data_IF_891621104982
#
_entry.id   IF_891621104982
#
_cell.length_a   1.000
_cell.length_b   1.000
_cell.length_c   1.000
_cell.angle_alpha   90.00
_cell.angle_beta   90.00
_cell.angle_gamma   90.00
#
_symmetry.space_group_name_H-M   'P 1'
#
loop_
_entity.id
_entity.type
_entity.pdbx_description
1 polymer ?
#
# COMPACT_ATOMS: atom_id res chain seq x y z
N UNK A 1 29.67 55.04 12.23
CA UNK A 1 30.20 53.82 13.18
C UNK A 1 28.99 53.21 14.56
N UNK A 2 28.77 52.27 13.86
CA UNK A 2 27.33 51.33 14.12
C UNK A 2 27.37 50.58 15.39
N UNK A 3 26.73 51.02 16.56
CA UNK A 3 27.10 50.46 17.62
C UNK A 3 26.00 49.00 17.95
N UNK A 4 26.14 47.76 17.71
CA UNK A 4 25.50 46.72 17.52
C UNK A 4 25.42 46.14 18.81
N UNK A 5 24.02 46.08 19.23
CA UNK A 5 23.53 45.55 20.34
C UNK A 5 23.38 44.05 20.58
N UNK A 6 24.72 43.81 21.62
CA UNK A 6 24.89 42.42 22.20
C UNK A 6 23.29 42.27 22.32
N UNK A 7 23.03 40.63 22.01
CA UNK A 7 22.11 39.93 22.19
C UNK A 7 22.41 38.53 22.62
N UNK A 8 22.34 37.99 23.80
CA UNK A 8 22.49 36.34 23.87
C UNK A 8 20.91 36.29 25.31
N UNK A 9 20.48 35.35 25.35
CA UNK A 9 20.32 34.22 24.46
C UNK A 9 18.93 33.39 24.39
N UNK A 10 18.88 32.71 23.73
CA UNK A 10 17.55 31.72 24.60
C UNK A 10 17.97 29.79 23.70
N UNK A 11 18.16 29.22 24.69
CA UNK A 11 18.64 27.69 24.60
C UNK A 11 16.64 27.37 23.79
N UNK A 12 17.42 25.90 22.38
CA UNK A 12 16.31 25.55 22.38
C UNK A 12 15.90 24.81 23.03
N UNK A 13 14.19 25.17 23.33
CA UNK A 13 13.48 23.84 24.22
C UNK A 13 12.61 23.15 22.95
N UNK A 14 13.22 21.51 23.27
CA UNK A 14 12.56 20.90 22.12
C UNK A 14 11.13 21.15 22.15
N UNK A 15 10.37 21.22 21.54
CA UNK A 15 8.93 21.16 21.48
C UNK A 15 8.70 19.21 21.83
N UNK A 16 8.33 19.23 22.96
CA UNK A 16 7.36 17.76 23.21
C UNK A 16 6.51 17.55 21.55
N UNK A 17 6.55 16.88 21.42
CA UNK A 17 5.59 16.14 20.15
C UNK A 17 4.35 16.14 20.91
N UNK A 18 3.41 16.58 20.84
CA UNK A 18 1.85 16.77 21.21
C UNK A 18 1.82 15.53 20.83
N UNK A 19 1.57 14.61 21.86
CA UNK A 19 0.67 13.62 21.82
C UNK A 19 -0.73 13.97 21.63
N UNK A 20 -1.31 13.19 20.56
CA UNK A 20 -2.26 13.34 19.75
C UNK A 20 -3.64 13.55 21.08
N UNK A 21 -4.73 14.80 20.95
CA UNK A 21 -5.57 14.33 21.93
C UNK A 21 -6.62 13.00 21.76
N UNK A 22 -6.80 12.32 20.58
CA UNK A 22 -6.70 11.01 21.09
C UNK A 22 -6.65 9.72 22.25
N UNK A 23 -5.23 10.08 22.31
CA UNK A 23 -4.35 9.62 23.53
C UNK A 23 -4.89 9.63 24.97
N UNK A 24 -5.60 10.65 24.93
CA UNK A 24 -5.96 11.21 26.28
C UNK A 24 -7.44 11.15 26.38
N UNK A 25 -8.49 10.86 24.66
CA UNK A 25 -9.08 10.35 25.01
C UNK A 25 -9.75 8.82 25.42
N UNK A 26 -8.30 8.08 25.14
CA UNK A 26 -8.20 6.25 25.62
C UNK A 26 -8.21 6.28 27.22
N UNK A 27 -7.10 7.13 27.55
CA UNK A 27 -6.75 7.31 29.36
C UNK A 27 -8.03 7.73 30.06
N UNK A 28 -8.72 8.43 30.07
CA UNK A 28 -9.44 9.06 30.79
C UNK A 28 -11.09 8.16 30.31
N UNK A 29 -10.89 6.92 29.65
CA UNK A 29 -12.14 5.95 29.79
C UNK A 29 -11.51 5.22 31.33
N UNK A 30 -12.16 4.98 32.47
CA UNK A 30 -12.44 4.65 33.50
C UNK A 30 -12.23 2.87 33.30
N UNK A 31 -11.38 2.28 32.66
CA UNK A 31 -11.09 0.52 33.08
C UNK A 31 -10.30 0.26 34.37
N UNK A 32 -10.40 0.63 35.59
CA UNK A 32 -10.08 0.39 36.48
C UNK A 32 -10.82 -1.68 36.74
N UNK A 33 -9.52 -2.26 36.00
CA UNK A 33 -9.34 -3.50 36.31
C UNK A 33 -8.01 -3.83 36.09
N UNK A 34 -7.32 -3.88 37.24
CA UNK A 34 -5.27 -4.97 37.50
C UNK A 34 -5.20 -5.50 36.20
N UNK A 35 -3.61 -5.53 35.86
CA UNK A 35 -3.07 -6.42 35.75
C UNK A 35 -3.32 -7.09 34.21
N UNK A 36 -2.89 -6.66 33.10
CA UNK A 36 -2.00 -6.73 32.29
C UNK A 36 -1.89 -5.74 30.85
N UNK A 37 -0.87 -5.05 30.55
CA UNK A 37 -1.02 -4.01 29.51
C UNK A 37 -0.98 -4.90 28.04
N UNK A 38 -2.26 -4.07 27.52
CA UNK A 38 -2.75 -5.30 26.26
C UNK A 38 -2.12 -4.18 25.16
N UNK A 39 -1.58 -4.39 24.56
CA UNK A 39 -0.69 -4.85 23.13
C UNK A 39 -1.69 -3.71 22.38
N UNK A 40 -1.14 -2.29 22.46
CA UNK A 40 -1.77 -1.33 21.31
C UNK A 40 -0.77 -1.31 20.08
N UNK A 41 0.33 -2.30 20.07
CA UNK A 41 1.04 -1.69 18.59
C UNK A 41 0.74 -2.74 17.75
N UNK A 42 -0.59 -2.71 17.26
CA UNK A 42 -0.55 -3.13 15.90
C UNK A 42 -1.87 -1.59 15.02
N UNK A 43 -2.17 -0.94 16.11
CA UNK A 43 -3.79 -0.32 15.81
C UNK A 43 -3.38 0.89 14.45
N UNK A 44 -2.06 1.54 14.81
CA UNK A 44 -1.34 2.24 13.82
C UNK A 44 -0.60 1.76 12.68
N UNK A 45 0.06 0.46 12.63
CA UNK A 45 0.07 -0.66 11.49
C UNK A 45 -1.25 -0.62 10.63
N UNK A 46 -2.17 -1.10 11.26
CA UNK A 46 -2.92 -1.66 10.43
C UNK A 46 -4.09 -0.26 9.80
N UNK A 47 -4.20 0.74 10.47
CA UNK A 47 -4.69 1.97 9.73
C UNK A 47 -4.27 2.76 8.72
N UNK A 48 -2.32 2.55 8.84
CA UNK A 48 -1.37 3.18 7.75
C UNK A 48 -1.58 1.56 6.93
N UNK A 49 -2.10 0.45 6.65
CA UNK A 49 -2.01 -0.29 5.83
C UNK A 49 -3.38 0.34 4.94
N UNK A 50 -4.04 1.49 4.85
CA UNK A 50 -4.92 1.74 4.12
C UNK A 50 -4.25 2.60 3.32
N UNK A 51 -5.03 2.45 1.56
CA UNK A 51 -4.06 3.30 0.64
C UNK A 51 -5.09 4.50 -0.22
N UNK A 52 -4.83 5.50 -0.73
CA UNK A 52 -5.30 6.18 -1.16
C UNK A 52 -5.09 6.06 -2.74
N UNK A 53 -6.44 5.41 -3.90
CA UNK A 53 -5.72 4.73 -4.90
C UNK A 53 -5.88 6.44 -5.83
N UNK A 54 -4.63 6.38 -6.62
CA UNK A 54 -4.57 7.76 -7.47
C UNK A 54 -4.66 7.08 -8.64
N UNK A 55 -6.38 7.72 -9.23
CA UNK A 55 -6.23 6.86 -10.69
C UNK A 55 -5.95 8.13 -11.81
N UNK A 56 -5.00 7.73 -12.75
CA UNK A 56 -4.29 8.49 -13.63
C UNK A 56 -4.92 8.25 -15.19
N UNK A 57 -5.11 9.84 -15.46
CA UNK A 57 -5.20 9.70 -16.97
C UNK A 57 -4.08 9.90 -17.70
N UNK A 58 -3.89 9.21 -18.85
CA UNK A 58 -2.79 9.41 -19.65
C UNK A 58 -2.90 9.86 -20.60
N UNK A 59 -1.43 10.33 -21.67
CA UNK A 59 -1.73 10.96 -22.71
C UNK A 59 -1.57 9.99 -23.83
N UNK A 60 -3.23 9.40 -24.36
CA UNK A 60 -3.32 8.49 -25.52
C UNK A 60 -2.52 8.87 -26.57
N UNK A 61 -1.65 9.70 -26.96
CA UNK A 61 -1.17 10.40 -28.35
C UNK A 61 0.40 9.62 -28.14
N UNK A 62 0.87 9.02 -27.31
CA UNK A 62 1.80 8.54 -26.82
C UNK A 62 2.18 7.08 -26.97
N UNK A 63 3.04 6.15 -27.33
CA UNK A 63 2.94 4.79 -27.28
C UNK A 63 3.48 4.54 -26.11
N UNK A 64 2.79 4.13 -25.16
CA UNK A 64 3.01 4.01 -23.69
C UNK A 64 3.97 2.37 -23.75
N UNK A 65 4.20 1.99 -24.80
CA UNK A 65 5.09 0.73 -24.69
C UNK A 65 6.47 1.31 -24.64
N UNK A 66 6.85 2.54 -25.02
CA UNK A 66 8.07 3.15 -25.16
C UNK A 66 8.09 4.24 -23.92
N UNK A 67 7.37 5.22 -23.75
CA UNK A 67 7.03 6.26 -22.80
C UNK A 67 6.17 6.30 -22.25
N UNK A 68 5.75 6.46 -20.65
CA UNK A 68 4.29 6.73 -20.33
C UNK A 68 4.10 7.83 -20.00
N UNK A 69 2.90 8.93 -19.89
CA UNK A 69 3.07 10.02 -19.44
C UNK A 69 1.45 10.64 -18.99
N UNK A 70 1.50 10.66 -17.70
CA UNK A 70 0.31 11.21 -17.13
C UNK A 70 0.07 12.58 -16.53
N UNK A 71 -1.23 12.70 -17.40
CA UNK A 71 -1.90 14.11 -17.54
C UNK A 71 -2.36 14.67 -16.61
N UNK A 72 -3.24 14.04 -15.60
CA UNK A 72 -4.03 14.55 -14.27
C UNK A 72 -4.59 13.20 -13.53
N UNK A 73 -4.81 13.55 -12.11
CA UNK A 73 -5.15 12.65 -11.40
C UNK A 73 -6.75 12.94 -11.53
N UNK A 74 -7.47 12.07 -11.56
CA UNK A 74 -9.08 11.84 -11.37
C UNK A 74 -9.77 10.45 -10.43
N UNK A 75 -10.82 10.51 -10.35
CA UNK A 75 -11.58 9.80 -9.49
C UNK A 75 -11.02 9.58 -7.85
N UNK A 76 -11.83 8.61 -7.20
CA UNK A 76 -11.71 8.62 -5.62
C UNK A 76 -12.01 7.07 -5.49
N UNK A 77 -10.79 6.55 -4.27
CA UNK A 77 -10.92 5.25 -4.28
C UNK A 77 -9.91 5.07 -2.78
N UNK A 78 -10.10 4.02 -2.09
CA UNK A 78 -9.05 3.71 -0.86
C UNK A 78 -8.93 1.98 -1.23
N UNK A 79 -7.90 1.67 -0.82
CA UNK A 79 -7.85 0.42 -0.98
C UNK A 79 -6.91 -0.10 0.73
N UNK A 80 -6.65 -1.37 0.86
CA UNK A 80 -6.03 -2.02 2.23
C UNK A 80 -4.91 -2.19 1.31
N UNK A 81 -3.43 -2.11 1.68
CA UNK A 81 -2.14 -3.02 1.56
C UNK A 81 -2.38 -4.10 2.00
N UNK A 82 -2.07 -5.37 1.15
CA UNK A 82 -1.32 -6.56 1.76
C UNK A 82 -0.55 -6.82 1.27
N UNK A 83 0.23 -7.63 1.72
CA UNK A 83 1.39 -9.01 1.49
C UNK A 83 0.54 -10.32 1.77
N UNK A 84 1.18 -11.25 0.59
CA UNK A 84 0.76 -12.73 0.75
C UNK A 84 1.98 -13.41 0.00
N UNK A 85 2.78 -13.76 1.30
CA UNK A 85 4.52 -14.13 0.62
C UNK A 85 5.10 -13.14 0.22
N UNK A 86 5.26 -12.95 -0.77
CA UNK A 86 6.32 -12.11 -1.58
C UNK A 86 5.76 -11.15 -2.43
N UNK A 87 4.57 -11.25 -2.75
CA UNK A 87 3.41 -10.50 -3.77
C UNK A 87 2.60 -9.29 -2.74
N UNK A 88 2.31 -8.53 -3.01
CA UNK A 88 1.44 -7.11 -2.96
C UNK A 88 0.78 -7.02 -3.37
N UNK A 89 -0.69 -6.69 -2.76
CA UNK A 89 -2.11 -6.69 -3.42
C UNK A 89 -2.63 -5.34 -2.69
N UNK A 90 -3.35 -4.95 -3.45
CA UNK A 90 -4.65 -3.37 -3.17
C UNK A 90 -5.42 -4.49 -2.93
N UNK A 91 -6.48 -4.86 -1.52
CA UNK A 91 -7.57 -5.02 -1.53
C UNK A 91 -8.54 -3.81 -1.41
N UNK A 92 -9.90 -3.80 -2.04
CA UNK A 92 -10.72 -2.63 -2.40
C UNK A 92 -11.96 -3.62 -2.90
N UNK A 93 -12.86 -2.42 -3.57
CA UNK A 93 -14.19 -2.34 -3.78
C UNK A 93 -13.94 -2.33 -5.65
N UNK A 94 -15.00 -3.09 -6.37
CA UNK A 94 -15.17 -3.74 -7.68
C UNK A 94 -15.47 -2.08 -8.57
N UNK A 95 -16.71 -1.23 -7.47
CA UNK A 95 -16.96 -0.36 -7.76
C UNK A 95 -16.10 0.70 -8.00
N UNK A 96 -15.37 0.82 -7.22
CA UNK A 96 -13.89 1.96 -7.10
C UNK A 96 -13.01 1.63 -8.37
N UNK A 97 -13.45 -0.07 -9.00
CA UNK A 97 -12.49 0.11 -10.13
C UNK A 97 -13.38 -0.09 -11.53
N UNK A 98 -15.09 0.08 -11.24
CA UNK A 98 -15.64 0.01 -12.57
C UNK A 98 -15.36 0.44 -13.78
N UNK A 99 -14.98 1.91 -13.92
CA UNK A 99 -13.84 2.20 -15.00
C UNK A 99 -13.25 1.36 -15.86
N UNK A 100 -12.16 0.27 -15.31
CA UNK A 100 -11.46 -0.42 -15.94
C UNK A 100 -12.10 -1.70 -16.54
N UNK A 101 -13.45 -2.12 -16.10
CA UNK A 101 -13.79 -3.13 -16.37
C UNK A 101 -15.25 -2.85 -17.36
N UNK A 102 -15.54 -1.86 -17.55
CA UNK A 102 -16.63 -1.65 -18.23
C UNK A 102 -16.18 -0.61 -19.41
N UNK A 103 -15.29 0.01 -19.45
CA UNK A 103 -14.22 0.83 -20.84
C UNK A 103 -13.33 -0.85 -21.06
N UNK A 104 -13.76 -1.74 -22.20
CA UNK A 104 -12.98 -3.25 -22.42
C UNK A 104 -12.30 -2.42 -23.65
N UNK A 105 -11.59 -1.42 -23.54
CA UNK A 105 -10.59 -0.63 -24.07
C UNK A 105 -9.48 0.06 -23.16
N UNK A 106 -8.67 -0.24 -23.10
CA UNK A 106 -7.62 0.20 -21.71
C UNK A 106 -7.11 1.93 -22.68
N UNK A 107 -7.73 2.55 -21.52
CA UNK A 107 -7.92 4.32 -21.57
C UNK A 107 -5.46 4.42 -21.82
N UNK A 108 -5.24 3.48 -20.46
CA UNK A 108 -3.63 3.27 -20.19
C UNK A 108 -3.56 2.05 -19.38
N UNK A 109 -1.56 2.10 -19.86
CA UNK A 109 -1.17 0.68 -18.72
C UNK A 109 -0.77 1.62 -17.60
N UNK A 110 -1.11 0.19 -16.39
CA UNK A 110 -1.11 0.77 -15.46
C UNK A 110 -1.96 2.12 -14.87
N UNK A 111 -3.09 1.88 -14.68
CA UNK A 111 -4.33 2.95 -14.74
C UNK A 111 -4.71 4.02 -13.40
N UNK A 112 -4.16 3.77 -12.29
CA UNK A 112 -4.10 3.93 -10.83
C UNK A 112 -2.62 3.71 -10.34
N UNK A 113 -2.56 4.45 -9.47
CA UNK A 113 -1.15 4.14 -8.62
C UNK A 113 -1.43 4.31 -6.94
N UNK A 114 -1.03 3.92 -6.11
CA UNK A 114 -0.96 4.03 -4.67
C UNK A 114 0.45 4.05 -4.10
N UNK A 115 0.66 5.17 -3.74
CA UNK A 115 1.57 5.15 -2.35
C UNK A 115 2.34 4.18 -1.55
N UNK A 116 3.58 3.96 -2.28
CA UNK A 116 4.72 3.12 -1.48
C UNK A 116 4.61 3.22 -0.08
N UNK A 117 4.37 4.27 0.66
CA UNK A 117 4.34 5.02 2.11
C UNK A 117 3.47 5.41 2.52
N UNK A 118 2.80 5.41 3.43
CA UNK A 118 1.58 5.90 4.19
C UNK A 118 1.22 7.43 4.24
N UNK A 119 2.93 8.07 5.26
CA UNK A 119 3.07 9.59 5.33
C UNK A 119 4.06 10.51 4.76
N UNK A 120 4.62 9.79 3.59
CA UNK A 120 5.13 10.48 2.98
C UNK A 120 4.53 11.31 1.54
N UNK A 121 5.12 12.70 1.63
CA UNK A 121 4.25 13.01 0.37
C UNK A 121 5.06 12.98 -0.70
N UNK A 122 4.97 12.41 -1.93
CA UNK A 122 5.35 12.15 -3.39
C UNK A 122 5.84 13.28 -4.35
N UNK A 123 6.65 12.65 -4.97
CA UNK A 123 7.52 14.05 -5.86
C UNK A 123 7.81 13.36 -6.92
N UNK A 124 7.91 11.78 -7.30
CA UNK A 124 8.39 10.80 -8.07
C UNK A 124 7.88 9.57 -8.45
N UNK A 125 7.74 9.24 -9.26
CA UNK A 125 7.25 7.76 -9.83
C UNK A 125 7.54 6.80 -8.78
N UNK A 126 8.11 6.88 -8.46
CA UNK A 126 9.15 6.04 -7.86
C UNK A 126 8.66 5.43 -6.04
N UNK A 127 7.99 7.21 -5.97
CA UNK A 127 7.01 6.93 -4.60
C UNK A 127 6.00 6.10 -4.44
N UNK A 128 5.88 5.61 -5.81
CA UNK A 128 4.33 4.81 -5.92
C UNK A 128 4.38 3.34 -6.13
N UNK A 129 3.03 2.60 -6.00
CA UNK A 129 3.75 1.09 -6.18
C UNK A 129 2.11 0.92 -7.20
N UNK A 130 2.57 0.55 -8.62
CA UNK A 130 1.92 0.38 -9.90
C UNK A 130 0.68 -1.29 -9.67
N UNK A 131 -0.42 -1.25 -10.78
CA UNK A 131 -0.97 -1.90 -10.54
C UNK A 131 -0.90 -2.89 -11.91
N UNK A 132 -0.71 -4.74 -11.72
CA UNK A 132 -0.45 -5.42 -12.70
C UNK A 132 -1.91 -6.42 -13.13
N UNK A 133 -2.46 -6.52 -12.05
CA UNK A 133 -3.48 -8.03 -12.43
C UNK A 133 -4.57 -7.45 -11.85
N UNK A 134 -6.06 -8.01 -12.32
CA UNK A 134 -7.06 -8.01 -10.96
C UNK A 134 -7.34 -9.75 -10.82
N UNK A 135 -7.68 -9.85 -9.81
CA UNK A 135 -8.95 -10.98 -9.03
C UNK A 135 -9.98 -10.41 -8.71
N UNK A 136 -10.92 -10.90 -9.40
CA UNK A 136 -12.15 -10.78 -9.18
C UNK A 136 -12.53 -11.88 -7.53
N UNK A 137 -11.60 -11.74 -6.53
CA UNK A 137 -11.73 -12.63 -5.74
C UNK A 137 -13.30 -13.08 -4.89
N UNK A 138 -13.97 -11.56 -5.05
CA UNK A 138 -15.37 -11.91 -4.82
C UNK A 138 -16.03 -13.22 -4.99
N UNK A 139 -15.62 -13.41 -6.56
CA UNK A 139 -16.09 -15.09 -7.22
C UNK A 139 -16.03 -15.77 -6.85
N UNK A 140 -14.90 -16.25 -5.44
CA UNK A 140 -14.76 -17.64 -5.12
C UNK A 140 -15.53 -17.78 -3.74
N UNK A 141 -16.46 -16.27 -2.98
CA UNK A 141 -16.75 -16.27 -1.73
C UNK A 141 -18.09 -16.94 -2.13
N UNK A 142 -18.60 -17.47 -1.57
CA UNK A 142 -19.94 -18.46 -1.46
C UNK A 142 -21.25 -17.42 -1.39
N UNK A 143 -22.09 -17.78 -2.48
CA UNK A 143 -23.20 -16.01 -1.99
C UNK A 143 -23.68 -16.13 -0.80
N UNK A 144 -23.58 -14.88 -0.75
CA UNK A 144 -23.64 -14.86 0.81
C UNK A 144 -25.28 -14.22 1.37
N UNK A 145 -26.40 -14.11 1.67
CA UNK A 145 -27.09 -13.84 1.22
C UNK A 145 -27.50 -12.42 2.03
N UNK A 146 -26.80 -11.92 2.37
CA UNK A 146 -26.80 -10.73 3.44
C UNK A 146 -24.97 -9.96 2.77
N UNK A 147 -24.09 -10.21 2.27
CA UNK A 147 -23.32 -9.42 1.90
C UNK A 147 -22.61 -9.82 0.49
N UNK A 148 -22.79 -8.19 0.18
CA UNK A 148 -22.49 -8.74 -1.85
C UNK A 148 -20.77 -8.84 -1.63
N UNK A 149 -20.61 -10.04 -1.52
CA UNK A 149 -18.76 -10.16 -2.08
C UNK A 149 -18.46 -10.01 -3.09
N UNK A 150 -19.30 -10.13 -3.95
CA UNK A 150 -18.76 -9.76 -5.47
C UNK A 150 -18.21 -8.68 -6.05
N UNK A 151 -18.56 -7.11 -5.13
CA UNK A 151 -17.88 -6.23 -5.61
C UNK A 151 -16.27 -6.28 -4.94
N UNK A 152 -16.34 -7.30 -4.16
CA UNK A 152 -14.28 -7.38 -3.77
C UNK A 152 -13.75 -8.02 -4.55
N UNK A 153 -12.33 -7.13 -4.75
CA UNK A 153 -11.31 -6.79 -5.91
C UNK A 153 -10.12 -7.07 -5.20
N UNK A 154 -9.28 -8.01 -5.56
CA UNK A 154 -7.79 -7.66 -5.05
C UNK A 154 -6.70 -7.57 -6.39
N UNK A 155 -6.33 -6.79 -5.98
CA UNK A 155 -5.35 -6.30 -7.30
C UNK A 155 -3.84 -6.21 -6.74
N UNK A 156 -3.10 -7.11 -8.11
CA UNK A 156 -1.60 -7.67 -7.42
C UNK A 156 -1.17 -6.30 -8.40
N UNK A 157 0.03 -5.86 -7.20
CA UNK A 157 0.72 -4.69 -7.39
C UNK A 157 2.16 -5.43 -7.88
N UNK A 158 2.90 -4.43 -8.68
CA UNK A 158 4.94 -4.82 -9.33
C UNK A 158 5.10 -5.01 -8.10
N UNK A 159 6.42 -5.75 -7.84
CA UNK A 159 6.78 -6.21 -6.91
C UNK A 159 7.87 -4.30 -6.81
N UNK A 160 8.19 -3.94 -5.55
CA UNK A 160 9.48 -2.84 -5.36
C UNK A 160 10.57 -3.03 -6.12
N UNK A 161 10.84 -1.49 -6.87
CA UNK A 161 12.27 -1.63 -7.73
C UNK A 161 12.99 -1.63 -6.20
N UNK A 162 14.07 -1.20 -6.83
CA UNK A 162 15.37 -1.63 -5.66
C UNK A 162 15.36 0.29 -5.13
N UNK A 163 15.44 -0.45 -3.82
CA UNK A 163 15.54 1.90 -3.25
C UNK A 163 13.72 1.89 -2.78
N UNK A 164 13.25 1.30 -3.31
CA UNK A 164 11.73 1.68 -3.10
C UNK A 164 11.24 0.88 -1.55
N UNK A 165 10.88 1.58 -0.89
CA UNK A 165 10.25 0.93 0.60
C UNK A 165 8.27 1.10 0.68
N UNK A 166 8.71 -0.45 1.17
CA UNK A 166 6.78 -0.19 1.37
C UNK A 166 7.20 -0.49 2.92
N UNK A 167 5.92 0.50 3.45
CA UNK A 167 5.70 0.36 4.59
C UNK A 167 4.37 0.16 5.46
N UNK A 168 4.17 -0.20 6.36
CA UNK A 168 2.55 -0.71 6.57
C UNK A 168 1.81 -1.64 5.87
N UNK A 169 1.11 -2.58 6.00
CA UNK A 169 0.31 -3.81 5.00
C UNK A 169 0.05 -4.81 5.43
N UNK A 170 -0.78 -4.99 5.57
CA UNK A 170 -1.11 -6.59 6.24
C UNK A 170 -0.61 -7.66 5.65
N UNK A 171 0.22 -8.11 6.27
CA UNK A 171 0.61 -9.79 5.96
C UNK A 171 -0.61 -10.82 6.67
N UNK A 172 -1.05 -11.18 5.65
CA UNK A 172 -2.19 -12.25 5.70
C UNK A 172 -1.77 -13.54 6.48
N UNK A 173 -0.76 -13.53 5.95
CA UNK A 173 -0.03 -15.19 6.62
C UNK A 173 0.46 -15.22 8.30
N UNK A 174 0.21 -13.74 8.51
CA UNK A 174 0.72 -13.76 10.14
C UNK A 174 -0.74 -12.49 10.92
N UNK A 175 -1.19 -11.91 10.08
CA UNK A 175 -2.49 -11.16 11.06
C UNK A 175 -3.45 -12.18 10.98
N UNK A 176 -4.15 -12.18 11.99
CA UNK A 176 -5.96 -12.71 11.63
C UNK A 176 -6.75 -11.79 11.95
N UNK A 177 -7.75 -11.40 10.78
CA UNK A 177 -8.78 -11.27 11.06
C UNK A 177 -9.79 -11.48 12.33
N UNK A 178 -10.81 -10.86 12.76
CA UNK A 178 -11.73 -10.83 13.67
C UNK A 178 -12.95 -11.79 12.26
N UNK A 179 -13.57 -13.01 13.13
CA UNK A 179 -14.18 -13.90 12.62
C UNK A 179 -15.90 -12.80 12.69
N UNK A 180 -16.59 -13.63 11.64
CA UNK A 180 -18.02 -13.00 12.22
C UNK A 180 -18.57 -13.19 13.40
N UNK A 181 -18.10 -14.38 13.19
CA UNK A 181 -19.11 -15.37 14.92
C UNK A 181 -17.99 -14.43 16.05
N UNK A 182 -17.51 -14.04 15.57
CA UNK A 182 -16.57 -13.14 16.90
C UNK A 182 -17.15 -11.69 17.07
N UNK A 183 -18.44 -11.24 15.87
CA UNK A 183 -18.95 -10.07 15.76
C UNK A 183 -19.68 -9.67 16.93
N UNK A 184 -20.08 -8.75 17.51
CA UNK A 184 -20.82 -8.10 18.94
C UNK A 184 -21.72 -6.72 19.03
N UNK A 185 -22.93 -6.54 18.96
CA UNK A 185 -23.40 -5.54 18.66
C UNK A 185 -23.11 -4.96 20.05
N UNK A 186 -22.42 -3.26 19.50
CA UNK A 186 -22.24 -2.33 20.12
C UNK A 186 -20.64 -2.71 20.37
N UNK A 187 -19.86 -3.52 19.48
CA UNK A 187 -18.63 -3.57 19.69
C UNK A 187 -17.85 -2.59 18.77
N UNK A 188 -16.68 -1.64 19.67
CA UNK A 188 -16.13 -0.78 18.97
C UNK A 188 -15.27 -1.01 17.73
N UNK A 189 -15.80 -0.37 16.72
CA UNK A 189 -14.96 -0.27 15.69
C UNK A 189 -14.68 1.09 14.86
N UNK A 190 -13.36 1.09 14.38
CA UNK A 190 -12.51 2.95 13.35
C UNK A 190 -12.61 1.94 12.07
N UNK A 191 -13.09 3.12 10.88
CA UNK A 191 -13.18 2.77 9.54
C UNK A 191 -11.99 3.91 9.46
N UNK A 192 -11.48 3.68 8.39
CA UNK A 192 -10.48 4.07 7.76
C UNK A 192 -10.16 4.65 6.13
N UNK A 193 -10.17 6.01 6.13
CA UNK A 193 -10.42 5.54 4.30
C UNK A 193 -10.05 7.14 3.82
N UNK A 194 -9.76 7.39 2.67
CA UNK A 194 -9.50 8.92 1.74
C UNK A 194 -11.05 9.29 1.02
N UNK A 195 -11.45 10.16 1.76
CA UNK A 195 -13.27 10.75 1.20
C UNK A 195 -12.67 12.28 0.50
N UNK A 196 -13.30 12.29 -0.85
CA UNK A 196 -13.00 13.29 -1.51
C UNK A 196 -13.16 14.68 -0.87
N UNK A 197 -14.06 14.84 0.57
CA UNK A 197 -14.10 15.99 1.07
C UNK A 197 -12.41 16.06 1.59
N UNK A 198 -11.81 15.52 2.42
CA UNK A 198 -10.72 15.96 2.51
C UNK A 198 -9.32 15.17 1.86
N UNK A 199 -9.73 15.23 0.54
CA UNK A 199 -8.90 14.89 -0.45
C UNK A 199 -9.16 15.05 -1.34
N UNK A 200 -9.60 16.44 -2.17
CA UNK A 200 -9.94 17.32 -3.09
C UNK A 200 -8.81 17.26 -4.47
N UNK A 201 -9.00 17.20 -5.06
CA UNK A 201 -7.94 17.35 -6.66
C UNK A 201 -8.15 18.92 -6.82
N UNK A 202 -6.98 19.88 -7.57
CA UNK A 202 -7.00 20.73 -7.60
C UNK A 202 -6.21 20.94 -8.84
N UNK A 203 -6.70 21.52 -9.92
CA UNK A 203 -6.31 21.54 -11.37
C UNK A 203 -5.88 23.12 -11.42
N UNK A 204 -6.52 24.06 -10.66
CA UNK A 204 -5.55 25.85 -10.70
C UNK A 204 -4.80 25.81 -9.98
N UNK A 205 -3.23 26.28 -10.04
CA UNK A 205 -1.88 26.48 -10.04
C UNK A 205 -2.13 27.55 -8.62
N UNK A 206 -2.79 28.10 -8.84
CA UNK A 206 -2.82 29.24 -7.72
C UNK A 206 -4.11 29.40 -6.17
N UNK A 207 -4.35 27.94 -6.26
CA UNK A 207 -5.04 27.57 -5.52
C UNK A 207 -4.80 27.86 -3.95
N UNK A 208 -5.47 28.03 -3.18
CA UNK A 208 -5.03 28.48 -2.11
C UNK A 208 -4.82 27.48 -0.37
N UNK A 209 -5.27 26.06 -1.43
CA UNK A 209 -5.05 24.82 -0.46
C UNK A 209 -3.65 24.17 -0.58
N UNK A 210 -3.31 23.90 -1.90
CA UNK A 210 -2.08 23.10 -2.44
C UNK A 210 -1.71 23.71 -3.35
N UNK A 211 -1.58 25.12 -3.76
CA UNK A 211 -0.85 25.58 -4.65
C UNK A 211 0.77 24.54 -5.75
N UNK A 212 0.66 24.45 -6.73
CA UNK A 212 2.00 24.26 -7.24
C UNK A 212 2.14 24.68 -8.59
N UNK A 213 3.48 24.36 -9.12
CA UNK A 213 4.44 24.90 -10.29
C UNK A 213 3.41 24.30 -11.63
N UNK A 214 2.68 25.20 -12.08
CA UNK A 214 1.89 24.68 -13.67
C UNK A 214 3.10 24.75 -14.52
N UNK A 215 4.47 24.69 -14.47
CA UNK A 215 5.30 23.94 -15.54
C UNK A 215 5.94 22.70 -15.32
N UNK A 216 5.92 22.22 -14.16
CA UNK A 216 6.18 21.38 -13.77
C UNK A 216 5.20 19.91 -13.49
N UNK A 217 4.19 20.53 -12.51
CA UNK A 217 3.02 19.70 -12.23
C UNK A 217 1.58 20.00 -12.93
N UNK A 218 0.90 19.16 -13.44
CA UNK A 218 -0.71 19.45 -13.65
C UNK A 218 -1.82 19.40 -12.63
N UNK A 219 -1.94 19.01 -11.74
CA UNK A 219 -2.21 19.20 -10.78
C UNK A 219 -1.91 18.63 -9.35
N UNK A 220 -2.20 18.95 -8.17
CA UNK A 220 -2.21 18.67 -7.04
C UNK A 220 -3.29 18.06 -5.77
N UNK A 221 -3.24 17.76 -4.78
CA UNK A 221 -4.43 17.33 -3.68
C UNK A 221 -3.42 17.50 -2.42
N UNK A 222 -4.38 17.13 -1.73
CA UNK A 222 -3.96 17.14 0.19
C UNK A 222 -4.23 15.48 0.35
N UNK A 223 -3.18 14.75 1.37
CA UNK A 223 -3.59 13.20 1.67
C UNK A 223 -3.75 13.25 2.82
N UNK A 224 -5.17 13.19 3.42
CA UNK A 224 -5.39 13.19 4.87
C UNK A 224 -6.18 11.98 4.57
N UNK A 225 -5.76 11.21 5.94
CA UNK A 225 -6.50 9.86 6.23
C UNK A 225 -7.53 10.55 7.18
N UNK A 226 -8.99 10.04 6.39
CA UNK A 226 -10.13 9.87 7.48
C UNK A 226 -10.53 8.61 8.30
N UNK A 227 -10.62 9.36 9.87
CA UNK A 227 -10.52 8.26 10.56
C UNK A 227 -12.16 8.54 11.52
N UNK A 228 -13.28 7.55 11.39
CA UNK A 228 -14.69 7.77 11.72
C UNK A 228 -14.51 6.61 12.55
N UNK A 229 -15.02 6.94 13.62
CA UNK A 229 -15.08 6.45 14.77
C UNK A 229 -16.87 6.06 15.25
N UNK A 230 -16.80 4.65 15.32
CA UNK A 230 -18.19 4.13 15.37
C UNK A 230 -18.49 2.99 16.30
N UNK A 231 -19.66 1.82 16.38
CA UNK A 231 -19.72 0.31 16.52
C UNK A 231 -20.18 -0.43 15.48
N UNK A 232 -20.29 -1.62 16.08
CA UNK A 232 -20.95 -2.24 15.23
C UNK A 232 -22.48 -2.70 15.57
N UNK A 233 -23.27 -2.57 14.58
CA UNK A 233 -24.54 -3.15 14.89
C UNK A 233 -25.08 -4.09 14.57
N UNK A 234 -25.90 -5.06 14.92
CA UNK A 234 -26.79 -6.12 14.12
C UNK A 234 -27.84 -5.69 13.64
N UNK A 235 -27.77 -5.62 12.20
CA UNK A 235 -29.06 -5.61 11.28
C UNK A 235 -29.66 -6.65 10.45
N UNK A 236 -30.99 -7.72 11.36
CA UNK A 236 -30.84 -8.45 11.26
C UNK A 236 -29.94 -9.68 11.03
N UNK A 237 -29.45 -9.89 10.20
CA UNK A 237 -28.66 -11.30 10.18
C UNK A 237 -27.11 -10.77 9.50
N UNK A 238 -26.98 -9.49 9.86
CA UNK A 238 -25.65 -8.74 8.90
C UNK A 238 -25.45 -7.95 10.47
N UNK A 239 -23.65 -7.50 10.12
CA UNK A 239 -23.36 -6.11 10.63
C UNK A 239 -23.19 -5.36 10.00
N UNK A 240 -23.44 -3.74 10.48
CA UNK A 240 -23.19 -2.43 9.64
C UNK A 240 -22.47 -1.80 10.80
N UNK A 241 -21.40 -0.52 10.55
CA UNK A 241 -20.49 0.18 11.15
C UNK A 241 -21.72 1.24 11.35
N UNK A 242 -22.25 1.74 12.69
CA UNK A 242 -22.73 2.97 12.72
C UNK A 242 -21.64 3.98 13.58
N UNK A 243 -21.78 5.06 12.99
CA UNK A 243 -20.83 6.03 12.79
C UNK A 243 -21.47 7.00 14.75
N UNK A 244 -20.27 6.97 15.41
CA UNK A 244 -20.73 8.18 16.33
C UNK A 244 -21.14 9.68 15.71
N UNK A 245 -22.52 9.81 16.31
CA UNK A 245 -22.97 11.15 15.97
C UNK A 245 -22.57 11.85 14.80
N UNK A 246 -22.70 11.27 13.61
CA UNK A 246 -21.51 11.77 12.15
C UNK A 246 -22.79 11.59 10.90
N UNK A 247 -23.82 12.41 11.23
CA UNK A 247 -25.04 12.74 9.80
C UNK A 247 -24.37 13.18 8.78
N UNK A 248 -23.73 14.19 8.75
CA UNK A 248 -23.14 15.36 8.38
C UNK A 248 -21.49 14.62 7.80
N UNK A 249 -20.93 13.77 7.78
CA UNK A 249 -19.57 13.19 7.55
C UNK A 249 -19.75 12.21 6.04
N UNK A 250 -19.53 13.12 5.24
CA UNK A 250 -19.93 12.39 3.46
C UNK A 250 -18.27 11.17 3.69
N UNK A 251 -18.84 9.74 2.71
CA UNK A 251 -17.45 9.20 2.81
C UNK A 251 -17.27 8.40 1.72
N UNK A 252 -17.97 9.33 0.69
CA UNK A 252 -17.78 9.04 -0.88
C UNK A 252 -16.08 8.77 -0.68
N UNK A 253 -15.45 8.38 -1.73
CA UNK A 253 -13.83 7.88 -1.61
C UNK A 253 -13.21 6.86 -0.77
N UNK A 254 -14.54 6.72 0.45
CA UNK A 254 -13.71 5.58 1.58
C UNK A 254 -13.79 4.21 0.78
N UNK A 255 -14.55 3.96 0.08
CA UNK A 255 -14.81 2.46 -0.50
C UNK A 255 -13.36 1.44 -0.61
N UNK A 256 -13.18 0.37 0.06
CA UNK A 256 -12.32 -0.29 -0.26
C UNK A 256 -11.29 0.02 1.23
N UNK A 257 -11.70 1.45 2.14
CA UNK A 257 -11.08 1.17 3.47
C UNK A 257 -10.97 -0.02 4.66
N UNK A 258 -10.11 -0.03 5.28
CA UNK A 258 -10.17 -0.61 6.37
C UNK A 258 -10.89 -0.15 7.45
N UNK A 259 -11.83 -1.40 8.15
CA UNK A 259 -12.67 -1.15 9.62
C UNK A 259 -11.84 -2.32 10.30
N UNK A 260 -11.31 -1.19 11.28
CA UNK A 260 -10.78 -2.30 12.66
C UNK A 260 -11.34 -2.33 13.81
N UNK A 261 -11.59 -3.44 14.43
CA UNK A 261 -12.52 -3.64 15.20
C UNK A 261 -11.86 -3.87 16.49
N UNK A 262 -11.96 -3.50 17.70
CA UNK A 262 -10.99 -3.75 18.89
C UNK A 262 -12.09 -4.47 20.14
N UNK A 263 -11.45 -5.78 20.36
CA UNK A 263 -11.98 -6.70 21.31
C UNK A 263 -10.91 -7.28 22.04
N UNK A 264 -11.23 -7.07 23.35
CA UNK A 264 -10.45 -7.40 24.82
C UNK A 264 -9.01 -6.07 24.72
N UNK A 265 -9.43 -5.37 24.27
CA UNK A 265 -8.04 -4.24 24.11
C UNK A 265 -7.23 -4.03 22.84
N UNK A 266 -7.69 -5.48 21.49
CA UNK A 266 -6.80 -5.97 21.18
C UNK A 266 -7.46 -5.26 19.65
N UNK A 267 -6.82 -4.64 18.89
CA UNK A 267 -6.82 -4.56 17.04
C UNK A 267 -6.99 -5.23 16.28
N UNK A 268 -8.07 -5.70 15.34
CA UNK A 268 -8.02 -6.96 14.79
C UNK A 268 -8.18 -6.12 13.59
N UNK A 269 -8.17 -6.46 11.44
CA UNK A 269 -8.57 -5.83 10.95
C UNK A 269 -10.34 -6.69 10.98
N UNK A 270 -11.87 -6.46 10.81
CA UNK A 270 -12.79 -6.32 11.01
C UNK A 270 -13.51 -6.30 9.49
N UNK A 271 -13.37 -5.62 8.69
CA UNK A 271 -14.16 -5.19 7.46
C UNK A 271 -13.19 -4.26 6.32
N UNK A 272 -14.03 -4.31 5.48
CA UNK A 272 -13.73 -3.70 4.29
C UNK A 272 -15.18 -2.25 4.30
N UNK A 273 -14.43 -1.15 3.91
CA UNK A 273 -15.96 -0.58 4.03
C UNK A 273 -16.15 -0.39 2.27
N UNK A 274 -17.66 -0.78 2.29
CA UNK A 274 -17.84 -0.97 0.91
C UNK A 274 -18.84 -0.24 0.36
N UNK A 275 -20.01 -0.14 1.45
CA UNK A 275 -20.77 1.58 1.35
C UNK A 275 -21.19 2.77 2.23
N UNK A 276 -20.86 3.52 2.01
CA UNK A 276 -21.48 4.59 3.01
C UNK A 276 -22.76 5.61 2.23
N UNK A 277 -23.07 6.83 3.38
CA UNK A 277 -24.20 7.58 2.85
C UNK A 277 -24.18 8.60 3.48
N UNK A 278 -23.76 10.00 2.89
CA UNK A 278 -24.18 11.17 2.99
C UNK A 278 -25.59 11.16 4.50
N UNK A 279 -26.56 10.65 3.98
CA UNK A 279 -27.56 10.62 4.48
C UNK A 279 -28.07 9.75 5.77
N UNK A 280 -27.10 8.95 5.85
CA UNK A 280 -26.89 8.18 6.82
C UNK A 280 -25.76 7.78 7.67
N UNK A 281 -26.30 7.01 8.56
CA UNK A 281 -25.01 6.72 10.09
C UNK A 281 -24.81 5.67 9.91
N UNK A 282 -25.10 4.72 8.72
CA UNK A 282 -24.50 3.40 8.77
C UNK A 282 -23.66 3.39 7.33
N UNK A 283 -22.80 2.53 7.67
CA UNK A 283 -21.60 2.18 6.43
C UNK A 283 -21.24 0.21 6.54
N UNK A 284 -22.00 0.48 5.12
CA UNK A 284 -21.90 -1.22 4.87
C UNK A 284 -20.71 -1.66 5.03
N UNK A 285 -20.18 -2.95 5.16
CA UNK A 285 -18.69 -3.55 5.20
C UNK A 285 -18.78 -4.85 4.77
N UNK A 286 -18.12 -5.61 4.10
CA UNK A 286 -17.63 -6.83 3.91
C UNK A 286 -16.43 -7.35 5.00
N UNK A 287 -17.16 -8.78 5.89
CA UNK A 287 -16.15 -8.92 6.58
C UNK A 287 -14.56 -9.24 6.40
N UNK A 288 -13.58 -8.82 6.56
CA UNK A 288 -12.53 -9.32 6.06
C UNK A 288 -11.68 -10.40 5.76
N UNK A 289 -12.38 -11.29 7.27
CA UNK A 289 -11.64 -13.07 6.92
C UNK A 289 -12.34 -13.47 6.00
N UNK A 290 -13.18 -13.45 5.41
CA UNK A 290 -13.90 -14.15 4.24
C UNK A 290 -13.23 -13.73 3.21
N UNK A 291 -12.27 -12.19 3.56
CA UNK A 291 -11.64 -11.93 1.99
C UNK A 291 -10.16 -12.28 2.10
N UNK A 292 -9.65 -12.55 3.68
CA UNK A 292 -8.26 -13.56 3.52
C UNK A 292 -8.33 -14.44 3.08
N UNK A 293 -9.86 -15.19 3.36
CA UNK A 293 -9.85 -16.55 2.69
C UNK A 293 -9.86 -16.65 1.53
N UNK A 294 -10.45 -15.99 0.74
CA UNK A 294 -10.78 -15.48 -0.80
C UNK A 294 -9.53 -15.51 -1.73
N UNK A 295 -8.52 -14.36 -0.88
CA UNK A 295 -7.08 -13.89 -1.49
C UNK A 295 -6.21 -15.47 -1.45
N UNK A 296 -6.02 -16.40 -0.61
CA UNK A 296 -5.37 -17.58 -0.08
C UNK A 296 -5.84 -18.58 -1.26
N UNK A 297 -7.05 -18.63 -1.94
CA UNK A 297 -7.61 -19.26 -3.18
C UNK A 297 -7.68 -18.49 -4.23
N UNK A 298 -7.04 -17.68 -4.41
CA UNK A 298 -6.93 -16.67 -5.83
C UNK A 298 -6.46 -17.19 -6.76
N UNK A 299 -6.09 -17.88 -6.73
CA UNK A 299 -4.89 -19.06 -7.93
C UNK A 299 -6.07 -20.09 -8.69
N UNK A 300 -7.33 -19.96 -8.41
CA UNK A 300 -8.80 -20.66 -8.92
C UNK A 300 -9.54 -19.66 -10.00
N UNK A 301 -9.10 -18.52 -9.84
CA UNK A 301 -10.16 -17.85 -10.65
C UNK A 301 -8.99 -17.71 -11.85
N UNK A 302 -8.98 -17.03 -12.55
CA UNK A 302 -8.45 -16.10 -14.00
C UNK A 302 -8.23 -14.76 -13.84
N UNK A 303 -6.71 -14.67 -13.65
CA UNK A 303 -6.31 -13.09 -14.02
C UNK A 303 -6.54 -12.18 -14.76
N UNK A 304 -7.11 -11.31 -14.61
CA UNK A 304 -7.32 -10.01 -15.79
C UNK A 304 -5.88 -8.79 -16.15
N UNK A 305 -5.65 -9.04 -16.78
CA UNK A 305 -4.62 -8.08 -17.03
C UNK A 305 -4.82 -6.72 -17.43
N UNK A 306 -3.81 -5.72 -16.13
CA UNK A 306 -4.47 -4.70 -16.24
C UNK A 306 -2.90 -3.32 -17.08
N UNK A 307 -1.73 -3.89 -16.50
CA UNK A 307 -0.78 -3.39 -17.35
C UNK A 307 -0.33 -4.19 -18.16
N UNK A 308 -0.94 -4.30 -19.77
CA UNK A 308 -0.77 -4.81 -21.45
C UNK A 308 0.40 -4.86 -21.60
N UNK A 309 1.02 -3.02 -21.41
CA UNK A 309 2.41 -3.19 -22.25
C UNK A 309 3.93 -4.07 -21.31
N UNK A 310 3.53 -4.18 -19.81
CA UNK A 310 4.41 -5.24 -18.95
C UNK A 310 4.32 -6.73 -19.45
N UNK A 311 2.90 -6.97 -19.45
CA UNK A 311 2.69 -8.18 -19.42
C UNK A 311 2.95 -8.42 -21.32
N UNK A 312 3.15 -8.18 -22.23
CA UNK A 312 3.71 -7.69 -23.41
C UNK A 312 4.90 -7.77 -23.70
N UNK A 313 5.88 -7.52 -22.58
CA UNK A 313 7.25 -7.52 -22.49
C UNK A 313 8.10 -8.55 -21.76
N UNK A 314 6.93 -8.96 -21.03
CA UNK A 314 7.33 -10.32 -20.33
C UNK A 314 7.28 -11.59 -20.84
N UNK A 315 6.03 -11.23 -21.48
CA UNK A 315 5.79 -12.68 -22.06
C UNK A 315 6.68 -12.44 -23.96
N UNK A 316 6.92 -11.65 -24.44
CA UNK A 316 7.91 -11.53 -25.67
C UNK A 316 9.34 -11.83 -25.24
N UNK A 317 9.81 -11.95 -23.93
CA UNK A 317 11.22 -11.57 -23.45
C UNK A 317 11.86 -10.49 -23.69
N UNK A 318 11.31 -9.33 -24.03
CA UNK A 318 11.54 -8.32 -24.65
C UNK A 318 12.01 -6.98 -23.99
N UNK A 319 12.97 -6.12 -23.55
CA UNK A 319 13.22 -5.49 -22.75
C UNK A 319 13.86 -5.71 -20.96
N UNK A 320 13.89 -6.99 -21.20
CA UNK A 320 14.16 -7.32 -19.44
C UNK A 320 15.67 -7.02 -19.26
N UNK A 321 15.63 -6.55 -17.50
CA UNK A 321 17.28 -5.88 -17.59
C UNK A 321 17.21 -6.79 -16.22
N UNK A 322 18.83 -7.09 -16.65
CA UNK A 322 19.53 -8.15 -15.62
C UNK A 322 19.89 -7.67 -14.44
N UNK A 323 20.08 -8.79 -13.31
CA UNK A 323 20.60 -7.68 -11.85
C UNK A 323 21.58 -7.17 -11.59
N UNK A 324 22.71 -7.11 -12.66
CA UNK A 324 23.90 -6.59 -12.93
C UNK A 324 23.80 -4.87 -13.39
N UNK A 325 22.50 -4.76 -14.43
CA UNK A 325 21.94 -3.76 -15.16
C UNK A 325 21.38 -2.81 -13.61
N UNK A 326 20.51 -3.32 -12.98
CA UNK A 326 19.86 -3.37 -12.03
C UNK A 326 20.50 -2.55 -11.07
N UNK A 327 21.54 -3.30 -10.77
CA UNK A 327 22.72 -2.80 -9.85
C UNK A 327 23.30 -1.65 -10.23
N UNK A 328 23.75 -1.68 -11.58
CA UNK A 328 24.32 -0.08 -12.10
C UNK A 328 23.09 1.05 -11.76
N UNK A 329 22.11 1.18 -12.37
CA UNK A 329 21.65 1.96 -12.18
C UNK A 329 21.00 2.59 -10.67
N UNK A 330 20.61 1.40 -10.04
CA UNK A 330 20.39 1.89 -8.34
C UNK A 330 22.08 2.69 -7.90
N UNK A 331 23.30 2.36 -8.43
CA UNK A 331 24.10 2.55 -7.79
C UNK A 331 24.83 4.18 -8.24
N UNK A 332 23.95 4.10 -9.77
CA UNK A 332 24.43 5.47 -10.09
C UNK A 332 23.82 6.42 -9.48
N UNK A 333 22.37 6.29 -8.83
CA UNK A 333 21.45 7.19 -8.07
C UNK A 333 21.81 7.29 -6.61
N UNK A 334 22.79 6.42 -5.97
CA UNK A 334 23.03 6.67 -4.38
C UNK A 334 24.21 7.61 -4.78
N UNK A 335 24.21 8.38 -3.38
CA UNK A 335 25.39 9.34 -2.62
C UNK A 335 26.70 8.50 -2.71
N UNK A 336 27.94 9.32 -3.27
CA UNK A 336 29.27 8.58 -3.74
C UNK A 336 29.27 8.27 -1.73
N UNK A 337 29.61 8.36 -1.05
CA UNK A 337 29.84 7.97 0.36
C UNK A 337 28.42 6.85 0.91
N UNK A 338 27.59 6.02 -0.04
CA UNK A 338 26.32 5.16 -0.01
C UNK A 338 27.52 3.82 -0.46
N UNK A 339 28.47 4.05 -1.68
CA UNK A 339 29.42 3.27 -2.44
C UNK A 339 30.54 3.11 -1.49
N UNK A 340 31.38 2.03 -1.57
CA UNK A 340 32.47 1.59 -0.84
C UNK A 340 33.22 1.90 -1.92
N UNK A 341 34.30 2.54 -1.46
CA UNK A 341 35.62 3.17 -2.40
C UNK A 341 36.63 1.70 -2.84
N UNK A 342 36.15 1.84 -4.42
CA UNK A 342 37.06 1.16 -4.69
C UNK A 342 39.08 0.89 -4.53
N UNK A 343 39.30 2.26 -4.13
CA UNK A 343 40.65 2.69 -3.99
C UNK A 343 41.04 1.88 -2.60
N UNK A 344 40.02 1.79 -1.34
CA UNK A 344 40.46 1.19 -0.64
C UNK A 344 39.80 -0.06 -0.31
N UNK A 345 38.97 -0.82 -1.35
CA UNK A 345 38.98 -2.24 -1.22
C UNK A 345 39.02 -2.59 -2.93
N UNK A 346 39.72 -3.70 -3.12
CA UNK A 346 39.30 -4.15 -4.36
C UNK A 346 38.14 -4.90 -4.76
N UNK A 347 37.33 -5.49 -3.60
CA UNK A 347 36.33 -5.98 -3.32
C UNK A 347 34.57 -4.85 -3.33
N UNK A 348 35.27 -3.76 -3.16
CA UNK A 348 34.04 -2.75 -3.00
C UNK A 348 32.80 -2.94 -3.48
N UNK A 349 32.89 -3.14 -5.18
CA UNK A 349 31.87 -3.53 -6.29
C UNK A 349 31.05 -4.87 -5.83
N UNK A 350 32.16 -5.78 -6.06
CA UNK A 350 31.08 -7.00 -5.34
C UNK A 350 30.61 -7.45 -4.31
N UNK A 351 30.98 -6.03 -3.55
CA UNK A 351 30.36 -6.40 -2.34
C UNK A 351 29.05 -5.31 -2.23
N UNK A 352 29.44 -4.49 -2.73
CA UNK A 352 28.26 -3.53 -3.38
C UNK A 352 27.18 -4.23 -3.92
N UNK A 353 27.57 -4.86 -4.93
CA UNK A 353 26.49 -5.90 -5.43
C UNK A 353 25.82 -6.54 -4.69
N UNK A 354 26.73 -7.72 -3.80
CA UNK A 354 25.83 -8.57 -2.91
C UNK A 354 25.13 -8.01 -1.88
N UNK A 355 25.86 -7.11 -1.07
CA UNK A 355 24.76 -6.12 -0.69
C UNK A 355 23.11 -5.88 -1.46
N UNK A 356 23.59 -5.38 -2.51
CA UNK A 356 21.93 -5.10 -3.15
C UNK A 356 21.21 -5.99 -3.37
N UNK A 357 22.35 -7.29 -3.93
CA UNK A 357 21.16 -8.48 -4.05
C UNK A 357 20.68 -8.79 -2.68
N UNK A 358 21.26 -9.11 -1.68
CA UNK A 358 20.76 -9.06 -0.15
C UNK A 358 19.33 -8.10 0.26
N UNK A 359 19.89 -7.42 -0.06
CA UNK A 359 18.29 -6.02 0.39
C UNK A 359 17.24 -6.08 -0.87
N UNK A 360 17.48 -6.30 -1.58
CA UNK A 360 16.87 -6.62 -3.15
C UNK A 360 15.78 -8.40 -3.48
N UNK A 361 16.21 -9.24 -2.48
CA UNK A 361 15.68 -10.61 -2.14
C UNK A 361 14.25 -10.68 -2.59
N UNK A 362 13.27 -10.67 -1.37
CA UNK A 362 12.14 -10.71 -1.93
C UNK A 362 11.48 -10.11 -3.24
N UNK A 363 12.54 -9.29 -3.78
CA UNK A 363 11.92 -8.34 -5.14
C UNK A 363 12.23 -9.76 -6.03
N UNK A 364 13.77 -9.90 -6.07
CA UNK A 364 14.28 -10.89 -6.86
C UNK A 364 13.36 -11.95 -7.05
N UNK A 365 12.99 -13.08 -5.80
CA UNK A 365 12.10 -14.17 -5.67
C UNK A 365 11.05 -14.14 -6.45
N UNK A 366 10.52 -12.75 -5.94
CA UNK A 366 9.01 -12.60 -6.55
C UNK A 366 9.02 -12.84 -8.16
N UNK A 367 10.10 -11.81 -8.92
CA UNK A 367 10.06 -11.85 -10.10
C UNK A 367 10.26 -13.14 -10.59
N UNK A 368 11.38 -14.00 -10.16
CA UNK A 368 11.40 -15.56 -10.58
C UNK A 368 10.48 -16.28 -10.34
N UNK A 369 9.40 -16.21 -9.11
CA UNK A 369 8.00 -17.03 -8.63
C UNK A 369 6.75 -16.38 -10.35
N UNK A 370 7.20 -15.46 -10.33
CA UNK A 370 6.73 -14.32 -11.56
C UNK A 370 6.47 -15.33 -13.23
N UNK A 371 7.90 -15.63 -13.48
CA UNK A 371 8.56 -16.02 -14.59
C UNK A 371 7.90 -17.80 -14.37
N UNK A 372 7.81 -18.21 -13.19
CA UNK A 372 7.42 -19.57 -13.13
C UNK A 372 6.13 -19.91 -13.43
N UNK A 373 5.21 -19.19 -12.92
CA UNK A 373 3.97 -19.36 -13.21
C UNK A 373 3.55 -19.24 -14.39
N UNK A 374 4.54 -17.76 -15.04
CA UNK A 374 4.14 -17.87 -16.52
C UNK A 374 4.68 -19.08 -17.70
N UNK A 375 5.96 -20.35 -17.14
CA UNK A 375 6.00 -21.30 -17.62
C UNK A 375 7.35 -20.73 -18.02
N UNK A 376 7.89 -20.01 -18.23
CA UNK A 376 9.54 -18.90 -18.25
C UNK A 376 10.68 -19.37 -18.20
N UNK A 377 11.01 -20.66 -16.54
CA UNK A 377 11.82 -21.39 -16.22
C UNK A 377 11.92 -22.41 -17.19
N UNK A 378 13.08 -22.91 -17.66
CA UNK A 378 13.98 -23.87 -17.81
C UNK A 378 13.93 -24.54 -16.82
N UNK A 379 14.62 -26.05 -16.94
CA UNK A 379 15.08 -27.05 -15.47
C UNK A 379 16.02 -26.57 -14.83
N UNK A 380 17.32 -25.91 -15.70
CA UNK A 380 18.55 -25.44 -14.75
C UNK A 380 18.43 -24.14 -14.22
N UNK A 381 16.97 -23.40 -14.65
CA UNK A 381 16.62 -22.22 -13.32
C UNK A 381 16.00 -22.75 -12.45
N UNK A 382 15.32 -24.00 -12.33
CA UNK A 382 14.82 -24.67 -11.52
C UNK A 382 15.60 -25.21 -10.19
N UNK A 383 16.99 -25.93 -11.06
CA UNK A 383 18.22 -26.81 -9.91
C UNK A 383 18.80 -25.33 -9.30
N UNK A 384 19.10 -24.17 -10.18
CA UNK A 384 20.58 -23.49 -9.66
C UNK A 384 20.03 -21.82 -9.97
N UNK A 385 18.42 -21.36 -10.04
CA UNK A 385 17.65 -20.33 -10.27
C UNK A 385 17.88 -19.52 -9.07
N UNK A 386 17.43 -18.03 -8.82
CA UNK A 386 17.49 -16.77 -8.14
C UNK A 386 17.51 -17.02 -6.43
N UNK A 387 16.81 -18.30 -6.06
CA UNK A 387 17.26 -19.02 -4.67
C UNK A 387 18.33 -19.20 -4.07
N UNK A 388 19.20 -20.28 -5.21
CA UNK A 388 20.28 -20.83 -4.98
C UNK A 388 21.23 -19.71 -5.19
N UNK A 389 20.94 -18.54 -6.34
CA UNK A 389 21.80 -17.47 -6.42
C UNK A 389 21.85 -16.36 -5.19
N UNK A 390 21.22 -16.12 -4.38
CA UNK A 390 21.26 -15.44 -3.16
C UNK A 390 21.65 -15.85 -2.09
N UNK A 391 21.34 -17.46 -2.08
CA UNK A 391 22.19 -18.26 -0.61
C UNK A 391 23.63 -18.07 -1.35
N UNK A 392 24.11 -18.12 -1.99
CA UNK A 392 25.49 -17.93 -2.78
C UNK A 392 26.50 -16.68 -1.97
N UNK A 393 25.01 -15.69 -2.64
CA UNK A 393 25.88 -14.21 -2.25
C UNK A 393 25.62 -13.98 -0.85
N UNK A 394 24.81 -14.82 0.31
CA UNK A 394 24.60 -14.62 1.37
C UNK A 394 25.75 -15.36 2.22
N UNK A 395 26.37 -16.41 1.82
CA UNK A 395 27.55 -17.14 1.95
C UNK A 395 28.73 -16.78 1.48
N UNK A 396 29.02 -15.67 0.64
CA UNK A 396 30.03 -15.22 0.01
C UNK A 396 30.12 -13.65 1.38
N UNK A 397 29.10 -12.83 1.19
CA UNK A 397 28.68 -11.99 2.07
C UNK A 397 29.52 -12.30 3.73
N UNK A 398 28.55 -13.55 4.36
CA UNK A 398 29.17 -14.21 5.89
C UNK A 398 30.61 -14.56 5.91
N UNK A 399 31.53 -15.01 4.84
CA UNK A 399 32.86 -15.14 4.93
C UNK A 399 33.92 -13.60 4.20
N UNK A 400 33.11 -12.97 3.75
CA UNK A 400 34.21 -11.68 3.62
C UNK A 400 34.32 -11.09 4.80
N UNK A 401 32.99 -11.21 5.72
CA UNK A 401 32.82 -9.88 7.16
C UNK A 401 33.81 -10.89 8.09
N UNK A 402 33.45 -12.05 7.91
CA UNK A 402 34.55 -13.06 8.77
C UNK A 402 36.15 -13.04 8.88
N UNK A 403 36.32 -12.43 7.43
CA UNK A 403 38.09 -11.74 7.47
C UNK A 403 38.03 -10.88 7.74
N UNK A 404 37.33 -9.76 8.19
CA UNK A 404 38.03 -8.01 8.56
C UNK A 404 37.94 -8.32 10.08
N UNK A 405 37.21 -9.17 10.80
CA UNK A 405 37.33 -9.56 12.29
C UNK A 405 38.83 -10.40 12.36
#
# INVERSE_FOLDING_TARGET
MVIKYLVMPRKRKFKNLKVSPLLKVFENANFQVSCIKPVILNFEELAKSTRRIFHIFSDTSVDEATSFKDIYFTNWGTGILIKDDLKYFLLTARHVMEDYFKHSSGTNTSPFRVTDRSTRSFSKVDDFLYPKYFWAIGDIIEEHEYYDFKDAILVELFHPVPGQVVDHFIDINTVKPLEIDEFKDGMVAVDFGYSIQSNPYFYDSDNNIAPFNNEIHSCSTTINMDIINGYLRKDKFTFVFEKYNNLDLDTNGMSGGLIIGVVDGIARPLGMHFRGSSTSNKINFLPIAELFSAIKCRDQLEKIIIDYCAHDRLTQNKDLVSIGEMFFDWASKQPPESLRSIEDNPMALADDMADFIIRNKDMLLAAEAERKELGFLNDEDKEFGMKWFIEMTEAYKNNSDKKIE
#
